data_IF_105147504504
#
_entry.id   IF_105147504504
#
_cell.length_a   1.000
_cell.length_b   1.000
_cell.length_c   1.000
_cell.angle_alpha   90.00
_cell.angle_beta   90.00
_cell.angle_gamma   90.00
#
_symmetry.space_group_name_H-M   'P 1'
#
loop_
_entity.id
_entity.type
_entity.pdbx_description
1 polymer ?
#
# COMPACT_ATOMS: atom_id res chain seq x y z
N UNK A 1 -7.51 8.47 4.63
CA UNK A 1 -8.15 7.86 3.56
C UNK A 1 -8.89 6.76 4.17
N UNK A 2 -10.04 6.61 4.04
CA UNK A 2 -11.35 5.86 4.66
C UNK A 2 -10.90 4.27 3.67
N UNK A 3 -11.02 3.24 4.10
CA UNK A 3 -11.00 1.59 3.34
C UNK A 3 -12.13 1.14 4.62
N UNK A 4 -12.36 0.28 3.08
CA UNK A 4 -13.44 -1.18 3.77
C UNK A 4 -12.70 -2.79 3.27
N UNK A 5 -12.79 -3.55 3.80
CA UNK A 5 -12.65 -4.98 3.59
C UNK A 5 -13.58 -5.40 3.34
N UNK A 6 -13.66 -7.20 2.58
CA UNK A 6 -14.56 -8.46 2.55
C UNK A 6 -14.97 -8.77 3.87
N UNK A 7 -14.21 -8.42 4.73
CA UNK A 7 -14.64 -9.35 6.15
C UNK A 7 -15.48 -8.24 6.88
N UNK A 8 -15.59 -6.92 6.40
CA UNK A 8 -16.27 -5.96 7.43
C UNK A 8 -15.87 -5.10 8.01
N UNK A 9 -14.17 -5.29 8.41
CA UNK A 9 -13.28 -4.40 8.91
C UNK A 9 -13.20 -3.07 7.88
N UNK A 10 -12.83 -2.10 8.80
CA UNK A 10 -12.73 -0.59 7.91
C UNK A 10 -11.57 -0.01 8.88
N UNK A 11 -11.03 1.25 8.31
CA UNK A 11 -10.15 2.02 9.21
C UNK A 11 -9.81 3.04 8.01
N UNK A 12 -8.74 4.20 8.24
CA UNK A 12 -8.20 4.74 8.17
C UNK A 12 -6.64 4.90 7.71
N UNK A 13 -5.52 5.25 6.53
CA UNK A 13 -4.87 5.42 6.08
C UNK A 13 -4.37 6.70 5.98
N UNK A 14 -3.32 7.14 6.38
CA UNK A 14 -2.55 8.44 5.59
C UNK A 14 -1.68 7.73 4.08
N UNK A 15 -1.75 8.91 3.25
CA UNK A 15 -0.81 8.35 2.11
C UNK A 15 0.35 10.09 2.10
N UNK A 16 1.53 9.53 1.97
CA UNK A 16 2.45 10.40 1.64
C UNK A 16 2.95 10.28 -0.05
N UNK A 17 3.50 10.97 -0.56
CA UNK A 17 4.49 11.10 -1.96
C UNK A 17 5.69 11.42 -2.08
N UNK A 18 6.51 10.83 -1.92
CA UNK A 18 8.40 11.65 -1.43
C UNK A 18 8.80 11.27 -3.34
N UNK A 19 8.75 12.39 -3.89
CA UNK A 19 9.54 11.75 -5.48
C UNK A 19 8.04 10.57 -6.32
N UNK A 20 8.43 10.04 -6.37
CA UNK A 20 7.80 8.44 -7.55
C UNK A 20 7.26 7.79 -6.49
N UNK A 21 7.95 7.72 -4.88
CA UNK A 21 7.63 6.73 -3.85
C UNK A 21 6.27 7.18 -3.10
N UNK A 22 5.49 6.49 -3.58
CA UNK A 22 4.10 6.50 -2.61
C UNK A 22 4.43 5.21 -1.41
N UNK A 23 3.88 6.13 -0.19
CA UNK A 23 3.82 5.22 1.06
C UNK A 23 2.59 5.82 1.77
N UNK A 24 1.83 4.32 2.15
CA UNK A 24 0.40 4.41 2.43
C UNK A 24 0.50 3.75 3.76
N UNK A 25 -0.05 4.35 5.05
CA UNK A 25 0.46 3.82 6.48
C UNK A 25 -1.31 4.12 7.18
N UNK A 26 -0.98 2.99 7.91
CA UNK A 26 -2.67 2.67 8.43
C UNK A 26 -1.99 1.83 9.95
N UNK A 27 -2.90 1.74 10.70
CA UNK A 27 -2.27 1.30 11.85
C UNK A 27 -1.69 -0.25 12.03
N UNK A 28 -2.51 -1.18 11.45
CA UNK A 28 -1.55 -2.32 11.19
C UNK A 28 -0.92 -2.74 9.62
N UNK A 29 -1.02 -1.99 8.47
CA UNK A 29 -0.74 -2.20 7.29
C UNK A 29 -0.09 -0.91 7.04
N UNK A 30 1.28 -0.87 5.93
CA UNK A 30 1.95 0.06 5.24
C UNK A 30 2.11 -0.65 4.19
N UNK A 31 1.72 0.44 3.07
CA UNK A 31 2.86 -0.10 1.59
C UNK A 31 4.12 0.75 1.64
N UNK A 32 4.48 0.22 0.31
CA UNK A 32 5.68 1.05 -0.12
C UNK A 32 5.84 1.23 -1.81
N UNK A 33 5.96 1.39 -2.61
CA UNK A 33 5.54 1.19 -4.11
C UNK A 33 5.28 2.91 -4.62
N UNK A 34 4.95 2.78 -5.97
CA UNK A 34 4.74 3.48 -7.42
C UNK A 34 4.62 3.14 -8.65
N UNK A 35 4.36 4.29 -9.28
CA UNK A 35 3.93 4.22 -10.84
C UNK A 35 5.44 3.86 -11.30
N UNK A 36 5.78 2.82 -12.42
CA UNK A 36 6.70 2.70 -12.93
C UNK A 36 6.18 3.04 -14.40
N UNK A 37 7.04 2.26 -15.70
CA UNK A 37 6.90 2.25 -16.94
C UNK A 37 6.28 3.56 -17.24
N UNK A 38 6.17 4.76 -17.17
CA UNK A 38 5.37 5.53 -17.60
C UNK A 38 4.09 5.94 -17.38
N UNK A 39 3.74 5.40 -16.54
CA UNK A 39 2.33 5.21 -15.66
C UNK A 39 1.50 3.71 -15.85
N UNK A 40 2.44 3.06 -16.60
CA UNK A 40 1.96 2.12 -17.10
C UNK A 40 1.54 0.51 -16.16
N UNK A 41 2.25 0.81 -15.04
CA UNK A 41 3.06 0.03 -14.02
C UNK A 41 2.35 0.55 -12.72
N UNK A 42 2.01 -0.08 -11.79
CA UNK A 42 2.18 0.20 -10.70
C UNK A 42 2.40 -1.02 -9.55
N UNK A 43 3.55 -1.01 -8.60
CA UNK A 43 4.56 -2.26 -7.95
C UNK A 43 4.48 -1.23 -6.66
N UNK A 44 4.66 -2.22 -5.83
CA UNK A 44 5.32 -2.12 -4.33
C UNK A 44 4.77 -3.31 -3.22
N UNK A 45 5.00 -3.05 -2.27
CA UNK A 45 5.19 -4.03 -0.96
C UNK A 45 3.97 -3.72 -0.07
N UNK A 46 2.75 -4.43 0.26
CA UNK A 46 2.41 -4.14 1.41
C UNK A 46 3.12 -4.99 2.73
N UNK A 47 3.07 -4.67 3.49
CA UNK A 47 3.94 -4.80 5.05
C UNK A 47 2.43 -4.90 6.15
N UNK A 48 2.65 -6.04 6.84
CA UNK A 48 1.94 -5.73 8.51
C UNK A 48 2.29 -5.70 9.87
N UNK A 49 1.72 -5.07 10.22
CA UNK A 49 2.01 -5.48 12.00
C UNK A 49 0.82 -5.52 13.02
N UNK A 50 1.10 -6.54 13.71
CA UNK A 50 0.61 -6.71 14.95
C UNK A 50 0.56 -5.64 16.13
N UNK A 51 1.83 -4.92 16.17
CA UNK A 51 2.07 -4.02 16.91
C UNK A 51 2.41 -2.99 17.07
N UNK A 52 2.34 -2.52 15.50
CA UNK A 52 2.56 -1.18 14.93
C UNK A 52 4.00 -0.80 14.59
N UNK A 53 4.78 -1.54 15.20
CA UNK A 53 6.53 -1.84 15.30
C UNK A 53 7.35 -2.42 14.37
N UNK A 54 6.92 -3.78 14.76
CA UNK A 54 7.34 -5.21 13.48
C UNK A 54 6.51 -5.22 12.40
N UNK A 55 7.56 -4.40 11.54
CA UNK A 55 6.39 -4.77 10.18
C UNK A 55 7.23 -5.94 9.09
N UNK A 56 6.52 -6.70 8.75
CA UNK A 56 6.46 -8.07 8.26
C UNK A 56 5.94 -8.36 6.92
N UNK A 57 7.04 -8.74 5.39
CA UNK A 57 6.38 -8.79 4.34
C UNK A 57 4.73 -9.36 4.23
N UNK A 58 4.10 -8.73 3.49
CA UNK A 58 2.74 -9.38 3.64
C UNK A 58 2.62 -9.52 2.19
N UNK A 59 2.67 -9.06 1.20
CA UNK A 59 2.52 -9.19 0.04
C UNK A 59 3.12 -8.23 -0.93
N UNK A 60 3.41 -8.41 -2.57
CA UNK A 60 4.20 -7.90 -3.62
C UNK A 60 2.34 -7.68 -4.29
N UNK A 61 2.36 -6.22 -4.66
CA UNK A 61 1.57 -5.91 -5.77
C UNK A 61 2.21 -5.20 -6.96
N UNK A 62 1.64 -5.69 -7.96
CA UNK A 62 1.84 -5.59 -9.08
C UNK A 62 0.29 -5.14 -10.46
N UNK A 63 0.70 -4.23 -10.31
CA UNK A 63 -1.15 -3.69 -11.14
C UNK A 63 -0.17 -3.01 -12.71
N UNK A 64 -1.02 -3.91 -13.89
CA UNK A 64 -0.53 -3.33 -14.93
C UNK A 64 -2.17 -2.71 -16.04
N UNK A 65 -1.75 -1.66 -16.21
CA UNK A 65 -2.70 -1.23 -16.91
C UNK A 65 -3.30 -1.27 -18.32
N UNK A 66 -4.52 -2.17 -17.92
CA UNK A 66 -5.26 -2.49 -19.49
C UNK A 66 -4.80 -1.39 -20.75
N UNK A 67 -4.71 -1.99 -22.30
CA UNK A 67 -4.99 -1.22 -22.89
C UNK A 67 -6.17 -1.36 -23.80
#
# INVERSE_FOLDING_TARGET
>A
MQHYDNLGNSGFMTATLVGDLWTFTGETLRFNGGFSEGNKVFLGIWEQSTDGKNWQHFMDIKLVRED
#
